data_IF_170074207371
#
_entry.id   IF_170074207371
#
_cell.length_a   1.000
_cell.length_b   1.000
_cell.length_c   1.000
_cell.angle_alpha   90.00
_cell.angle_beta   90.00
_cell.angle_gamma   90.00
#
_symmetry.space_group_name_H-M   'P 1'
#
loop_
_entity.id
_entity.type
_entity.pdbx_description
1 polymer ?
#
# COMPACT_ATOMS: atom_id res chain seq x y z
N UNK A 1 55.76 -47.85 14.00
CA UNK A 1 54.92 -46.65 13.77
C UNK A 1 53.27 -47.01 13.55
N UNK A 2 52.46 -46.25 14.46
CA UNK A 2 51.52 -46.71 14.50
C UNK A 2 50.17 -45.96 13.75
N UNK A 3 50.03 -45.68 12.91
CA UNK A 3 48.78 -44.54 12.35
C UNK A 3 47.49 -44.71 12.77
N UNK A 4 47.09 -43.52 13.58
CA UNK A 4 45.93 -42.96 13.89
C UNK A 4 44.99 -42.40 12.99
N UNK A 5 44.18 -43.09 12.34
CA UNK A 5 42.94 -42.63 11.44
C UNK A 5 42.04 -41.92 12.60
N UNK A 6 41.96 -40.56 12.21
CA UNK A 6 40.39 -40.00 12.45
C UNK A 6 40.08 -40.23 11.70
N UNK A 7 38.16 -40.27 12.33
CA UNK A 7 36.63 -40.20 11.49
C UNK A 7 36.72 -38.72 11.77
N UNK A 8 36.23 -38.02 10.83
CA UNK A 8 35.46 -36.98 11.10
C UNK A 8 34.31 -36.98 10.67
N UNK A 9 33.10 -37.05 12.20
CA UNK A 9 31.70 -37.05 11.83
C UNK A 9 31.26 -35.48 11.33
N UNK A 10 30.81 -35.44 10.13
CA UNK A 10 29.72 -34.78 9.70
C UNK A 10 28.61 -34.29 10.17
N UNK A 11 28.64 -33.47 10.90
CA UNK A 11 27.51 -32.12 11.78
C UNK A 11 26.46 -31.80 10.63
N UNK A 12 25.60 -32.46 10.53
CA UNK A 12 24.28 -32.06 9.50
C UNK A 12 23.90 -31.29 10.07
N UNK A 13 24.14 -29.44 9.78
CA UNK A 13 23.30 -28.34 10.10
C UNK A 13 21.77 -27.88 9.68
N UNK A 14 20.74 -28.04 10.51
CA UNK A 14 19.64 -27.39 9.55
C UNK A 14 19.37 -26.54 9.38
N UNK A 15 19.21 -25.80 8.40
CA UNK A 15 19.23 -24.26 7.94
C UNK A 15 17.83 -24.32 8.11
N UNK A 16 17.24 -23.84 9.07
CA UNK A 16 15.90 -22.96 9.84
C UNK A 16 15.81 -21.96 8.52
N UNK A 17 15.15 -22.46 7.70
CA UNK A 17 14.25 -21.21 6.54
C UNK A 17 13.86 -20.34 7.27
N UNK A 18 13.88 -19.26 7.48
CA UNK A 18 13.17 -18.26 8.40
C UNK A 18 12.07 -18.22 7.19
N UNK A 19 10.76 -18.32 7.97
CA UNK A 19 9.23 -18.27 7.69
C UNK A 19 9.15 -16.55 6.97
N UNK A 20 8.84 -17.09 5.40
CA UNK A 20 8.71 -15.89 4.90
C UNK A 20 7.66 -15.16 5.99
N UNK A 21 7.69 -13.64 6.36
CA UNK A 21 7.10 -12.75 6.85
C UNK A 21 5.94 -12.71 6.57
N UNK A 22 4.59 -13.12 6.97
CA UNK A 22 3.33 -12.51 6.39
C UNK A 22 3.47 -11.39 6.37
N UNK A 23 2.32 -10.78 5.55
CA UNK A 23 2.18 -9.57 5.13
C UNK A 23 1.32 -8.91 6.63
N UNK A 24 0.93 -7.31 6.72
CA UNK A 24 0.52 -6.99 7.43
C UNK A 24 -1.03 -6.00 7.25
N UNK A 25 -1.66 -6.09 7.85
CA UNK A 25 -3.28 -4.80 8.06
C UNK A 25 -3.16 -3.95 8.37
N UNK A 26 -3.55 -2.88 7.96
CA UNK A 26 -3.90 -2.04 9.22
C UNK A 26 -5.62 -2.03 9.67
N UNK A 27 -5.08 -2.08 11.25
CA UNK A 27 -6.24 -2.03 12.05
C UNK A 27 -6.93 -0.74 11.99
N UNK A 28 -8.41 -0.46 12.27
CA UNK A 28 -9.12 0.82 11.98
C UNK A 28 -9.64 0.95 13.24
N UNK A 29 -9.27 2.05 13.76
CA UNK A 29 -9.66 2.49 15.15
C UNK A 29 -10.98 3.84 15.38
N UNK A 30 -12.11 3.38 13.89
CA UNK A 30 -13.26 4.14 14.03
C UNK A 30 -12.53 5.59 13.76
N UNK A 31 -13.58 6.72 13.22
CA UNK A 31 -13.34 8.04 12.54
C UNK A 31 -12.80 9.18 12.75
N UNK A 32 -11.93 9.26 11.60
CA UNK A 32 -10.82 10.43 11.50
C UNK A 32 -11.35 11.52 10.75
N UNK A 33 -10.73 12.38 10.34
CA UNK A 33 -10.79 13.75 9.63
C UNK A 33 -10.13 13.38 8.07
N UNK A 34 -10.80 13.91 7.39
CA UNK A 34 -10.26 14.02 6.15
C UNK A 34 -9.15 15.17 5.98
N UNK A 35 -8.23 14.99 5.08
CA UNK A 35 -7.52 16.12 4.83
C UNK A 35 -8.46 17.32 4.04
N UNK A 36 -7.78 18.61 4.36
CA UNK A 36 -9.03 19.35 3.90
C UNK A 36 -9.24 19.82 2.58
N UNK A 37 -8.16 19.46 1.48
CA UNK A 37 -8.67 19.70 0.08
C UNK A 37 -9.46 18.22 -0.61
N UNK A 38 -9.52 17.47 0.13
CA UNK A 38 -10.10 16.03 0.26
C UNK A 38 -11.66 16.35 -0.58
N UNK A 39 -12.47 17.27 0.13
CA UNK A 39 -14.35 17.40 -0.25
C UNK A 39 -13.79 18.25 -0.94
N UNK A 40 -13.15 19.04 -1.61
CA UNK A 40 -13.15 19.85 -2.66
C UNK A 40 -12.87 19.31 -3.93
N UNK A 41 -12.22 18.04 -4.06
CA UNK A 41 -11.67 16.81 -4.58
C UNK A 41 -12.76 15.94 -5.13
N UNK A 42 -13.38 15.43 -4.15
CA UNK A 42 -14.89 14.58 -4.01
C UNK A 42 -15.76 15.35 -4.54
N UNK A 43 -15.83 17.01 -4.88
CA UNK A 43 -17.12 17.48 -5.70
C UNK A 43 -16.62 17.50 -7.10
N UNK A 44 -15.26 17.63 -7.26
CA UNK A 44 -14.61 17.42 -8.96
C UNK A 44 -14.94 15.87 -9.21
N UNK A 45 -14.60 14.94 -8.45
CA UNK A 45 -13.98 13.68 -9.10
C UNK A 45 -14.39 13.01 -8.21
N UNK A 46 -15.96 12.77 -7.88
CA UNK A 46 -16.99 11.58 -7.11
C UNK A 46 -16.66 10.37 -7.31
N UNK A 47 -15.96 9.93 -8.73
CA UNK A 47 -15.43 8.06 -9.09
C UNK A 47 -14.99 8.25 -8.22
N UNK A 48 -13.63 8.98 -7.99
CA UNK A 48 -11.92 8.61 -7.54
C UNK A 48 -12.27 8.82 -5.90
N UNK A 49 -13.33 9.39 -5.28
CA UNK A 49 -13.32 9.66 -4.18
C UNK A 49 -14.64 8.09 -3.96
N UNK A 50 -15.53 7.48 -4.62
CA UNK A 50 -16.20 6.51 -4.16
C UNK A 50 -15.23 5.18 -3.40
N UNK A 51 -15.49 4.61 -2.75
CA UNK A 51 -15.47 2.78 -2.29
C UNK A 51 -16.31 1.88 -2.04
N UNK A 52 -17.24 2.22 -2.77
CA UNK A 52 -18.68 1.56 -2.78
C UNK A 52 -18.56 0.46 -3.93
N UNK A 53 -18.91 -0.87 -3.62
CA UNK A 53 -19.16 -2.53 -4.14
C UNK A 53 -18.06 -2.82 -4.17
N UNK A 54 -17.52 -4.10 -4.73
CA UNK A 54 -16.51 -4.69 -5.06
C UNK A 54 -16.27 -5.36 -3.85
N UNK A 55 -14.60 -6.43 -4.07
CA UNK A 55 -14.39 -7.00 -3.14
C UNK A 55 -13.72 -6.33 -2.44
N UNK A 56 -13.81 -6.06 -0.69
CA UNK A 56 -12.91 -4.93 0.45
C UNK A 56 -11.30 -5.25 0.20
N UNK A 57 -11.37 -7.15 0.03
CA UNK A 57 -9.79 -7.30 -0.52
C UNK A 57 -9.55 -8.09 -1.20
N UNK A 58 -8.63 -8.06 -2.10
CA UNK A 58 -8.20 -8.30 -3.74
C UNK A 58 -7.59 -10.08 -2.90
N UNK A 59 -8.05 -10.23 -3.57
CA UNK A 59 -6.82 -12.00 -3.91
C UNK A 59 -5.66 -11.67 -4.53
N UNK A 60 -4.32 -11.61 -4.06
CA UNK A 60 -3.30 -11.11 -5.01
C UNK A 60 -2.69 -12.20 -5.70
N UNK A 61 -2.34 -12.58 -6.76
CA UNK A 61 -2.08 -13.20 -7.39
C UNK A 61 -0.51 -12.46 -8.59
N UNK A 62 -0.03 -12.93 -9.20
CA UNK A 62 1.49 -13.00 -10.04
C UNK A 62 1.26 -11.64 -10.77
N UNK A 63 -0.29 -11.97 -11.63
CA UNK A 63 -0.46 -10.94 -12.42
C UNK A 63 -1.04 -9.54 -12.00
N UNK A 64 -1.39 -9.71 -11.36
CA UNK A 64 -2.34 -8.65 -10.35
C UNK A 64 -1.22 -8.14 -9.43
N UNK A 65 -0.25 -7.97 -8.70
CA UNK A 65 1.33 -8.10 -8.20
C UNK A 65 2.19 -7.50 -9.20
N UNK A 66 2.02 -7.77 -10.51
CA UNK A 66 2.93 -7.04 -11.87
C UNK A 66 2.09 -5.88 -11.86
N UNK A 67 1.36 -5.69 -11.87
CA UNK A 67 0.35 -4.79 -12.43
C UNK A 67 0.57 -3.33 -11.65
N UNK A 68 0.38 -3.80 -9.97
CA UNK A 68 0.64 -2.64 -9.01
C UNK A 68 2.11 -2.29 -9.33
N UNK A 69 3.32 -3.39 -9.36
CA UNK A 69 4.17 -2.92 -9.85
C UNK A 69 4.54 -1.47 -10.73
N UNK A 70 3.54 -2.17 -11.97
CA UNK A 70 3.83 -1.62 -13.52
C UNK A 70 3.08 -0.22 -13.36
N UNK A 71 2.01 -0.13 -12.62
CA UNK A 71 1.37 1.43 -12.33
C UNK A 71 1.99 2.02 -11.94
N UNK A 72 2.77 1.52 -10.28
CA UNK A 72 3.47 2.31 -9.49
C UNK A 72 4.59 3.37 -10.44
N UNK A 73 5.82 1.81 -10.96
CA UNK A 73 6.83 2.99 -12.11
C UNK A 73 6.09 3.80 -12.78
N UNK A 74 5.08 3.42 -13.73
CA UNK A 74 4.56 4.50 -14.86
C UNK A 74 4.52 5.95 -14.24
N UNK A 75 3.48 5.63 -13.33
CA UNK A 75 3.06 7.22 -12.52
C UNK A 75 4.38 7.59 -12.42
N UNK A 76 5.16 7.45 -11.17
CA UNK A 76 6.28 7.58 -11.04
C UNK A 76 7.04 8.29 -11.93
N UNK A 77 7.50 7.42 -13.43
CA UNK A 77 7.96 8.47 -13.90
C UNK A 77 7.44 9.14 -14.89
N UNK A 78 6.41 9.21 -15.57
CA UNK A 78 5.32 10.29 -16.11
C UNK A 78 5.27 11.45 -15.53
N UNK A 79 5.10 11.44 -14.14
CA UNK A 79 4.69 12.77 -13.06
C UNK A 79 6.32 13.43 -12.91
N UNK A 80 6.44 14.96 -13.07
CA UNK A 80 7.24 15.04 -12.26
C UNK A 80 7.01 15.76 -10.93
N UNK A 81 7.52 15.30 -9.68
CA UNK A 81 7.13 15.39 -8.37
C UNK A 81 7.60 17.42 -7.88
N UNK A 82 6.53 18.16 -7.80
CA UNK A 82 6.66 19.75 -7.55
C UNK A 82 5.31 19.76 -6.83
N UNK A 83 5.40 20.54 -5.13
CA UNK A 83 4.95 20.76 -4.30
C UNK A 83 3.89 21.72 -5.39
N UNK A 84 2.58 21.85 -4.67
CA UNK A 84 1.81 23.17 -5.28
C UNK A 84 1.63 24.06 -4.23
N UNK A 85 1.04 25.35 -4.75
CA UNK A 85 0.99 26.83 -4.26
C UNK A 85 -0.69 26.40 -3.76
N UNK A 86 -0.42 25.99 -2.25
CA UNK A 86 -1.92 25.53 -1.67
C UNK A 86 -1.83 23.95 -1.65
N UNK A 87 -2.81 22.95 -1.49
CA UNK A 87 -3.23 21.86 -1.31
C UNK A 87 -4.00 21.84 -2.28
N UNK A 88 -4.02 21.50 -3.54
CA UNK A 88 -5.15 21.08 -4.62
C UNK A 88 -4.91 19.65 -5.06
N UNK A 89 -6.02 18.93 -4.54
CA UNK A 89 -6.02 17.18 -5.06
C UNK A 89 -6.74 17.30 -6.35
N UNK A 90 -6.00 17.17 -7.42
CA UNK A 90 -6.49 16.70 -8.43
C UNK A 90 -5.48 15.43 -9.30
N UNK A 91 -6.23 14.78 -10.57
CA UNK A 91 -5.64 14.43 -10.79
C UNK A 91 -4.65 14.98 -11.85
N UNK A 92 -3.43 14.22 -11.77
CA UNK A 92 -2.55 15.10 -12.68
C UNK A 92 -1.59 14.58 -13.88
N UNK A 93 -1.48 15.79 -14.66
CA UNK A 93 -1.57 15.45 -16.14
C UNK A 93 0.56 15.28 -16.41
N UNK A 94 1.34 16.32 -15.74
CA UNK A 94 2.83 16.22 -16.00
C UNK A 94 3.92 16.59 -14.46
N UNK A 95 2.79 17.49 -13.77
CA UNK A 95 3.06 17.40 -12.40
C UNK A 95 2.11 17.02 -11.29
N UNK A 96 2.31 17.05 -10.21
CA UNK A 96 1.80 16.84 -8.55
C UNK A 96 2.41 16.77 -7.81
N UNK A 97 1.99 16.28 -6.47
CA UNK A 97 3.09 15.89 -5.06
C UNK A 97 2.20 14.84 -4.87
N UNK A 98 2.42 14.61 -3.56
CA UNK A 98 2.03 13.12 -2.92
C UNK A 98 0.98 12.42 -3.05
N UNK A 99 -0.16 13.31 -3.16
CA UNK A 99 -1.63 12.65 -3.03
C UNK A 99 -1.99 12.77 -4.50
N UNK A 100 -1.56 13.82 -5.71
CA UNK A 100 -1.42 13.62 -6.81
C UNK A 100 -1.24 12.86 -7.78
N UNK A 101 -0.17 12.01 -6.86
CA UNK A 101 0.53 10.68 -7.56
C UNK A 101 0.04 9.45 -7.25
N UNK A 102 -0.82 9.17 -5.69
CA UNK A 102 -1.95 8.22 -5.43
C UNK A 102 -3.34 8.79 -5.89
N UNK A 103 -3.87 9.42 -6.27
CA UNK A 103 -4.67 9.87 -6.98
C UNK A 103 -4.84 8.81 -8.72
N UNK A 104 -3.54 9.19 -9.15
CA UNK A 104 -3.42 8.87 -10.55
C UNK A 104 -3.36 7.75 -10.81
N UNK A 105 -2.49 7.06 -9.60
CA UNK A 105 -2.47 5.56 -9.49
C UNK A 105 -3.62 4.89 -8.86
N UNK A 106 -4.85 5.41 -8.34
CA UNK A 106 -5.96 4.82 -7.67
C UNK A 106 -6.84 4.79 -8.78
N UNK A 107 -6.75 6.11 -10.55
CA UNK A 107 -7.48 6.49 -11.40
C UNK A 107 -7.30 4.80 -11.92
N UNK A 108 -5.80 4.48 -12.65
CA UNK A 108 -4.74 3.68 -13.32
C UNK A 108 -5.50 2.23 -13.47
N UNK A 109 -5.68 2.37 -11.68
CA UNK A 109 -6.33 0.67 -11.08
C UNK A 109 -7.74 0.62 -11.51
N UNK A 110 -8.64 1.56 -10.83
CA UNK A 110 -9.78 1.75 -11.47
C UNK A 110 -9.85 0.96 -12.58
N UNK A 111 -9.42 2.30 -13.57
CA UNK A 111 -9.50 2.03 -15.16
C UNK A 111 -9.38 0.13 -15.81
N UNK A 112 -8.79 -0.76 -14.62
CA UNK A 112 -8.02 -1.90 -14.99
C UNK A 112 -8.62 -2.78 -14.55
N UNK A 113 -9.90 -2.32 -13.53
CA UNK A 113 -11.30 -3.19 -12.81
C UNK A 113 -10.70 -3.34 -11.33
N UNK A 114 -9.86 -2.61 -10.81
CA UNK A 114 -9.86 -2.90 -9.32
C UNK A 114 -10.62 -2.88 -8.52
N UNK A 115 -10.66 -3.43 -7.36
CA UNK A 115 -12.53 -3.12 -6.62
C UNK A 115 -11.69 -1.49 -6.04
N UNK A 116 -12.82 -0.53 -6.51
CA UNK A 116 -12.71 0.60 -5.36
C UNK A 116 -12.73 0.59 -3.93
N UNK A 117 -13.31 -0.56 -2.85
CA UNK A 117 -13.10 -0.62 -1.86
C UNK A 117 -11.89 -1.16 -1.19
N UNK A 118 -11.17 -1.76 -2.13
CA UNK A 118 -9.65 -2.09 -2.07
C UNK A 118 -8.72 -0.90 -2.37
N UNK A 119 -8.64 0.44 -2.94
CA UNK A 119 -7.99 1.82 -3.26
C UNK A 119 -8.45 2.92 -2.36
N UNK A 120 -7.48 3.21 -1.45
CA UNK A 120 -8.14 3.71 -0.16
C UNK A 120 -6.31 4.53 0.03
N UNK A 121 -7.08 6.16 -0.74
CA UNK A 121 -6.06 7.55 -0.27
C UNK A 121 -6.18 6.98 1.34
N UNK A 122 -4.78 7.10 1.47
CA UNK A 122 -4.32 7.09 2.90
C UNK A 122 -3.04 8.10 3.40
N UNK A 123 -3.26 9.13 4.47
CA UNK A 123 -2.38 9.78 5.14
C UNK A 123 -1.57 9.33 5.81
N UNK A 124 0.21 9.99 6.03
CA UNK A 124 0.80 9.43 7.06
C UNK A 124 1.81 10.72 6.97
N UNK A 125 3.06 10.49 8.15
CA UNK A 125 3.93 11.30 8.17
C UNK A 125 5.44 11.09 7.86
N UNK A 126 6.21 11.31 6.52
CA UNK A 126 7.40 11.12 6.75
C UNK A 126 8.46 12.41 6.90
N UNK A 127 9.49 12.15 8.06
CA UNK A 127 10.38 13.18 8.18
C UNK A 127 9.63 14.37 9.05
N UNK A 128 8.87 14.71 9.66
CA UNK A 128 7.82 15.53 10.04
C UNK A 128 7.32 16.47 8.94
N UNK A 129 6.72 15.81 7.65
CA UNK A 129 5.93 16.27 6.83
C UNK A 129 4.95 15.42 6.51
N UNK A 130 3.60 16.23 6.24
CA UNK A 130 2.63 15.25 5.99
C UNK A 130 2.43 14.25 4.33
N UNK A 131 2.21 13.21 4.43
CA UNK A 131 2.76 12.68 3.09
C UNK A 131 1.30 11.56 2.47
N UNK A 132 1.16 11.54 0.93
CA UNK A 132 -0.31 10.90 0.86
C UNK A 132 0.01 9.58 0.07
N UNK A 133 -0.12 8.39 0.14
CA UNK A 133 0.06 7.30 -0.79
C UNK A 133 -1.38 6.89 -0.64
N UNK A 134 -1.55 5.63 -1.75
CA UNK A 134 -2.27 4.62 -2.00
C UNK A 134 -1.95 3.09 -1.43
N UNK A 135 -3.03 2.85 -0.61
CA UNK A 135 -3.17 1.35 0.07
C UNK A 135 -3.94 1.01 -0.82
N UNK A 136 -3.10 -0.22 -1.31
CA UNK A 136 -4.57 -1.46 -2.17
C UNK A 136 -4.25 -2.94 -0.88
N UNK A 137 -5.41 -2.78 -0.59
CA UNK A 137 -5.76 -4.26 0.64
C UNK A 137 -5.82 -5.40 -0.15
N UNK A 138 -4.63 -6.29 0.11
CA UNK A 138 -4.99 -7.32 -0.47
C UNK A 138 -4.73 -9.03 0.25
N UNK A 139 -5.16 -9.94 -0.27
CA UNK A 139 -4.75 -11.37 0.67
C UNK A 139 -2.84 -11.27 0.83
N UNK A 140 -2.01 -11.04 0.51
CA UNK A 140 -1.09 -10.68 0.70
C UNK A 140 -0.72 -8.93 1.95
N UNK A 141 -2.00 -8.64 2.48
CA UNK A 141 -1.84 -7.22 3.39
C UNK A 141 -2.02 -6.26 2.56
N UNK A 142 -1.70 -5.02 3.25
CA UNK A 142 -1.85 -3.64 2.83
C UNK A 142 -0.70 -3.17 2.26
N UNK A 143 -0.83 -2.72 1.31
CA UNK A 143 0.09 -2.89 0.13
C UNK A 143 -0.06 -0.74 -0.13
N UNK A 144 1.44 -0.57 -0.48
CA UNK A 144 1.93 1.03 -0.43
C UNK A 144 2.54 0.99 -2.07
N UNK A 145 1.31 1.85 -2.51
CA UNK A 145 2.39 2.69 -3.66
C UNK A 145 2.36 4.15 -3.56
N UNK A 146 3.84 4.55 -3.74
CA UNK A 146 4.25 5.73 -3.33
C UNK A 146 5.17 6.32 -4.00
N UNK A 147 5.27 7.79 -4.46
CA UNK A 147 5.88 8.82 -5.49
C UNK A 147 7.57 8.60 -4.99
N UNK A 148 7.68 8.17 -3.65
CA UNK A 148 9.41 8.28 -3.09
C UNK A 148 9.57 6.83 -3.65
N UNK A 149 9.03 6.24 -3.88
CA UNK A 149 9.91 5.04 -4.07
C UNK A 149 8.97 3.76 -5.05
N UNK A 150 9.60 3.19 -6.25
CA UNK A 150 9.11 2.51 -7.56
C UNK A 150 8.67 0.94 -6.57
N UNK A 151 9.23 0.75 -5.58
CA UNK A 151 8.83 -0.67 -5.04
C UNK A 151 7.40 -0.45 -4.50
N UNK A 152 6.65 -1.48 -4.40
CA UNK A 152 5.29 -1.66 -3.83
C UNK A 152 5.98 -2.71 -2.53
N UNK A 153 5.51 -1.84 -1.62
CA UNK A 153 5.55 -2.54 0.06
C UNK A 153 4.59 -2.81 0.64
N UNK A 154 4.99 -3.49 1.76
CA UNK A 154 4.12 -3.51 3.07
C UNK A 154 3.80 -2.45 3.64
N UNK A 155 2.84 -2.08 4.02
CA UNK A 155 2.61 -1.03 5.12
C UNK A 155 3.88 -0.61 6.17
N UNK A 156 4.15 -1.90 7.06
CA UNK A 156 4.39 -1.66 8.30
C UNK A 156 6.37 -1.98 7.71
N UNK A 157 6.75 -2.21 7.18
CA UNK A 157 7.96 -1.61 6.19
C UNK A 157 8.17 -0.75 5.72
N UNK A 158 7.66 0.51 5.39
CA UNK A 158 7.64 1.71 5.28
C UNK A 158 7.86 2.41 6.30
N UNK A 159 8.74 3.46 6.21
CA UNK A 159 9.16 4.38 7.05
C UNK A 159 8.37 5.80 7.61
N UNK A 160 7.02 5.43 7.38
CA UNK A 160 5.86 6.57 7.56
C UNK A 160 4.83 6.30 8.86
N UNK A 161 4.56 7.20 9.76
CA UNK A 161 3.77 7.41 10.77
C UNK A 161 2.69 7.35 9.75
N UNK A 162 1.99 6.13 9.99
CA UNK A 162 0.09 6.32 9.57
C UNK A 162 -0.71 7.16 10.15
N UNK A 163 -1.70 8.00 9.60
CA UNK A 163 -2.82 8.33 10.68
C UNK A 163 -3.97 8.03 10.35
N UNK A 164 -4.35 8.14 9.28
CA UNK A 164 -5.85 7.67 8.54
C UNK A 164 -6.08 7.40 6.82
N UNK A 165 -7.21 6.74 7.10
CA UNK A 165 -6.90 6.00 5.15
C UNK A 165 -8.43 6.43 4.70
N UNK A 166 -9.12 6.34 3.86
CA UNK A 166 -10.54 6.28 3.33
C UNK A 166 -11.09 5.00 3.97
N UNK A 167 -12.62 5.11 4.18
CA UNK A 167 -13.16 3.86 4.55
C UNK A 167 -13.48 2.75 3.91
N UNK A 168 -13.54 1.16 4.07
CA UNK A 168 -14.17 0.58 2.47
C UNK A 168 -15.77 0.87 2.77
N UNK A 169 -15.92 0.90 1.74
CA UNK A 169 -17.54 1.42 1.25
C UNK A 169 -18.31 2.57 1.72
N UNK A 170 -17.36 3.49 1.98
CA UNK A 170 -17.81 5.03 2.34
C UNK A 170 -16.70 5.81 2.12
N UNK A 171 -16.38 5.95 0.92
CA UNK A 171 -14.89 6.64 0.61
C UNK A 171 -15.32 8.06 0.68
N UNK A 172 -16.50 8.91 1.59
CA UNK A 172 -16.45 9.76 1.59
C UNK A 172 -15.94 10.53 3.46
N UNK A 173 -15.93 9.00 4.05
CA UNK A 173 -15.50 9.14 5.35
C UNK A 173 -13.89 8.42 5.37
N UNK A 174 -13.45 9.19 6.59
CA UNK A 174 -12.01 8.16 7.19
C UNK A 174 -11.64 7.55 8.18
N UNK A 175 -11.03 6.72 8.54
CA UNK A 175 -10.90 5.65 9.47
C UNK A 175 -9.22 5.91 9.99
N UNK A 176 -9.43 6.12 11.21
CA UNK A 176 -7.84 6.45 12.15
C UNK A 176 -7.65 4.78 12.00
N UNK A 177 -6.03 4.84 11.68
CA UNK A 177 -4.76 3.74 11.58
C UNK A 177 -4.18 3.64 12.88
N UNK A 178 -4.56 2.67 13.48
CA UNK A 178 -3.91 1.07 14.14
C UNK A 178 -2.89 0.66 14.24
N UNK A 179 -2.54 -0.26 15.12
CA UNK A 179 -1.23 -1.48 15.17
C UNK A 179 -1.35 -2.06 13.66
N UNK A 180 -0.30 -2.47 13.56
CA UNK A 180 -0.42 -3.82 12.22
C UNK A 180 -0.65 -5.17 12.93
N UNK A 181 -1.42 -5.53 12.04
CA UNK A 181 -2.36 -7.06 12.54
C UNK A 181 -1.34 -7.71 11.35
N UNK A 182 -1.07 -8.91 11.65
CA UNK A 182 -0.20 -9.90 10.67
C UNK A 182 -1.52 -10.14 9.88
N UNK A 183 -1.36 -10.61 8.91
CA UNK A 183 -2.51 -11.90 8.35
C UNK A 183 -2.31 -13.27 8.64
N UNK A 184 -3.31 -13.28 9.57
CA UNK A 184 -3.09 -15.12 9.92
C UNK A 184 -2.68 -15.91 8.16
N UNK A 185 -1.46 -16.71 8.28
CA UNK A 185 -1.34 -17.23 6.74
C UNK A 185 -2.48 -18.73 7.40
N UNK A 186 -3.67 -18.91 7.30
CA UNK A 186 -4.37 -19.86 6.77
C UNK A 186 -3.67 -20.42 5.82
N UNK A 187 -2.45 -21.40 6.32
CA UNK A 187 -2.21 -22.56 5.47
C UNK A 187 -2.95 -23.20 4.43
N UNK A 188 -3.49 -22.76 3.48
CA UNK A 188 -4.31 -23.51 2.62
C UNK A 188 -3.50 -25.05 2.11
N UNK A 189 -3.44 -25.43 3.38
CA UNK A 189 -2.60 -27.06 3.21
C UNK A 189 -4.13 -27.88 2.35
N UNK A 190 -3.65 -28.49 1.65
CA UNK A 190 -4.32 -28.86 0.19
C UNK A 190 -3.35 -29.33 -0.81
#
# INVERSE_FOLDING_TARGET
MKSIVALIALSASFACTPAAQAGTTMETKGKAFAPPAFTSFCGREPGLCSTSGGSKVVALHADLKSELKQINRAVNSRIKERNDIGDDWRVPVSSGDCEDFAILKKRELLKRGWPASALLLTVARYRGQGHTVLTVRTSEGDLILDNLTSSVRDWSSTPYSYFARQAQGNGRSWERIGAAKPILSTAFGG
#
